data_IF_065348483187
#
_entry.id   IF_065348483187
#
_cell.length_a   1.000
_cell.length_b   1.000
_cell.length_c   1.000
_cell.angle_alpha   90.00
_cell.angle_beta   90.00
_cell.angle_gamma   90.00
#
_symmetry.space_group_name_H-M   'P 1'
#
loop_
_entity.id
_entity.type
_entity.pdbx_description
1 polymer ?
#
# COMPACT_ATOMS: atom_id res chain seq x y z
N UNK A 1 20.25 7.97 11.49
CA UNK A 1 20.44 8.48 9.84
C UNK A 1 20.32 9.69 10.36
N UNK A 2 20.88 11.10 8.88
CA UNK A 2 20.97 12.67 9.24
C UNK A 2 19.55 12.77 8.22
N UNK A 3 19.66 14.28 8.28
CA UNK A 3 18.16 14.02 7.06
C UNK A 3 18.57 14.41 5.60
N UNK A 4 19.61 14.42 5.55
CA UNK A 4 19.64 14.21 3.87
C UNK A 4 19.70 13.48 3.29
N UNK A 5 19.92 12.25 4.23
CA UNK A 5 19.90 10.88 4.05
C UNK A 5 18.42 10.67 4.38
N UNK A 6 17.81 10.87 4.74
CA UNK A 6 16.36 10.60 4.97
C UNK A 6 15.35 11.22 3.50
N UNK A 7 15.93 12.65 3.40
CA UNK A 7 15.36 12.91 2.27
C UNK A 7 15.39 12.38 1.07
N UNK A 8 16.90 11.73 0.89
CA UNK A 8 17.23 10.64 -0.44
C UNK A 8 16.61 9.43 -0.09
N UNK A 9 16.26 8.93 0.59
CA UNK A 9 15.80 7.47 0.78
C UNK A 9 14.10 7.67 0.47
N UNK A 10 13.66 8.80 0.74
CA UNK A 10 12.21 9.33 0.67
C UNK A 10 11.77 9.48 -0.68
N UNK A 11 13.05 10.01 -1.33
CA UNK A 11 12.56 10.34 -2.93
C UNK A 11 13.06 9.27 -3.43
N UNK A 12 14.09 7.77 -3.74
CA UNK A 12 14.02 7.03 -4.23
C UNK A 12 12.31 6.26 -4.12
N UNK A 13 12.18 6.09 -2.97
CA UNK A 13 10.58 5.27 -2.35
C UNK A 13 9.61 6.26 -3.39
N UNK A 14 9.31 7.13 -3.25
CA UNK A 14 8.64 7.98 -4.58
C UNK A 14 8.84 7.93 -5.74
N UNK A 15 9.91 7.79 -6.54
CA UNK A 15 10.36 7.05 -8.00
C UNK A 15 10.05 5.84 -8.35
N UNK A 16 10.18 4.82 -6.38
CA UNK A 16 9.76 3.82 -6.88
C UNK A 16 8.17 3.97 -7.07
N UNK A 17 7.28 4.00 -6.56
CA UNK A 17 6.38 4.02 -6.63
C UNK A 17 5.37 4.57 -7.56
N UNK A 18 6.18 6.11 -8.28
CA UNK A 18 5.65 6.35 -9.36
C UNK A 18 5.85 5.34 -10.75
N UNK A 19 7.08 4.91 -10.49
CA UNK A 19 7.76 3.28 -11.60
C UNK A 19 6.48 2.46 -11.20
N UNK A 20 6.69 1.52 -10.35
CA UNK A 20 5.68 0.77 -10.07
C UNK A 20 3.86 0.52 -9.62
N UNK A 21 3.77 1.85 -9.42
CA UNK A 21 2.36 2.21 -9.48
C UNK A 21 1.79 1.50 -8.19
N UNK A 22 3.20 1.12 -7.33
CA UNK A 22 2.65 0.48 -5.76
C UNK A 22 3.48 1.21 -4.52
N UNK A 23 4.00 1.47 -3.54
CA UNK A 23 4.44 1.97 -2.35
C UNK A 23 5.97 0.52 -1.98
N UNK A 24 7.28 0.97 -2.74
CA UNK A 24 7.67 -0.34 -2.35
C UNK A 24 7.98 -0.84 -0.96
N UNK A 25 8.34 -2.11 -1.19
CA UNK A 25 8.77 -3.06 0.72
C UNK A 25 10.54 -2.28 0.79
N UNK A 26 11.31 -2.31 1.69
CA UNK A 26 12.82 -2.78 1.60
C UNK A 26 13.06 -3.86 1.00
N UNK A 27 12.74 -4.02 0.41
CA UNK A 27 13.22 -5.58 -0.10
C UNK A 27 13.04 -5.19 -2.20
N UNK A 28 12.38 -4.41 -2.12
CA UNK A 28 12.25 -3.55 -3.83
C UNK A 28 13.23 -2.55 -4.10
N UNK A 29 13.75 -2.32 -2.49
CA UNK A 29 14.79 -0.66 -2.61
C UNK A 29 16.04 -1.70 -2.81
N UNK A 30 16.41 -2.98 -1.68
CA UNK A 30 17.74 -3.68 -2.15
C UNK A 30 17.80 -3.98 -3.63
N UNK A 31 16.39 -5.18 -3.93
CA UNK A 31 16.70 -5.37 -5.71
C UNK A 31 16.95 -4.74 -7.04
N UNK A 32 16.77 -3.72 -6.68
CA UNK A 32 16.85 -2.55 -7.32
C UNK A 32 18.04 -2.30 -8.30
N UNK A 33 18.37 -2.38 -9.47
CA UNK A 33 19.52 -1.93 -10.23
C UNK A 33 20.60 -1.06 -10.00
N UNK A 34 20.08 0.04 -9.63
CA UNK A 34 20.47 1.23 -9.72
C UNK A 34 20.71 1.57 -7.56
N UNK A 35 19.65 1.51 -7.02
CA UNK A 35 20.09 2.05 -6.08
C UNK A 35 20.23 0.86 -4.73
N UNK A 36 19.67 -0.49 -5.40
CA UNK A 36 20.22 -1.54 -4.65
C UNK A 36 21.44 -1.91 -3.68
N UNK A 37 22.59 -1.39 -4.29
CA UNK A 37 23.75 -1.14 -3.55
C UNK A 37 23.42 -0.16 -2.26
N UNK A 38 22.83 0.58 -2.20
CA UNK A 38 22.73 1.41 -1.05
C UNK A 38 22.04 0.71 0.22
N UNK A 39 21.19 -0.01 -0.35
CA UNK A 39 20.27 -1.09 0.87
C UNK A 39 20.47 -2.11 1.20
N UNK A 40 22.20 -2.78 0.41
CA UNK A 40 22.26 -3.97 0.91
C UNK A 40 23.53 -4.17 1.61
N UNK A 41 23.42 -4.78 2.67
CA UNK A 41 24.19 -4.78 3.30
C UNK A 41 24.55 -3.77 4.72
N UNK A 42 23.75 -3.27 4.73
CA UNK A 42 22.96 -2.46 5.84
C UNK A 42 22.72 -3.03 7.32
N UNK A 43 23.10 -2.77 8.53
CA UNK A 43 22.57 -3.36 9.85
C UNK A 43 21.39 -3.16 10.33
N UNK A 44 20.89 -4.11 11.19
CA UNK A 44 19.45 -4.04 11.31
C UNK A 44 19.00 -2.66 11.65
N UNK A 45 19.62 -1.73 12.67
CA UNK A 45 19.14 -0.58 12.99
C UNK A 45 18.41 0.12 12.01
N UNK A 46 19.82 0.32 11.17
CA UNK A 46 19.48 1.03 9.40
C UNK A 46 18.34 0.53 8.98
N UNK A 47 18.04 -0.64 8.79
CA UNK A 47 17.34 -1.42 8.08
C UNK A 47 15.58 -0.61 8.89
N UNK A 48 15.78 -0.56 10.02
CA UNK A 48 14.41 -0.48 11.25
C UNK A 48 14.12 0.94 10.62
N UNK A 49 15.30 1.72 10.41
CA UNK A 49 14.85 3.26 10.20
C UNK A 49 14.50 3.60 9.14
N UNK A 50 14.87 2.65 8.28
CA UNK A 50 14.38 2.85 6.40
C UNK A 50 12.50 2.76 6.61
N UNK A 51 12.26 1.46 7.44
CA UNK A 51 10.94 0.44 7.52
C UNK A 51 10.26 2.13 8.24
N UNK A 52 11.18 2.58 9.12
CA UNK A 52 10.12 3.53 9.83
C UNK A 52 10.09 5.11 8.83
N UNK A 53 10.84 5.13 7.85
CA UNK A 53 10.51 6.29 7.05
C UNK A 53 9.42 5.78 5.70
N UNK A 54 9.64 4.43 5.21
CA UNK A 54 8.93 3.73 4.55
C UNK A 54 7.08 3.78 4.97
N UNK A 55 6.83 3.54 6.11
CA UNK A 55 5.92 3.63 7.30
C UNK A 55 5.19 5.09 7.26
N UNK A 56 5.94 6.04 7.41
CA UNK A 56 5.47 7.52 7.67
C UNK A 56 5.30 7.63 6.52
N UNK A 57 5.63 7.45 5.50
CA UNK A 57 5.64 7.82 3.72
C UNK A 57 3.79 6.75 3.47
N UNK A 58 3.83 5.93 4.30
CA UNK A 58 2.71 5.29 3.61
C UNK A 58 0.91 6.28 4.37
N UNK A 59 1.89 6.56 6.21
CA UNK A 59 0.63 7.06 6.47
C UNK A 59 0.30 7.88 6.12
N UNK A 60 1.18 9.23 5.27
CA UNK A 60 1.07 10.72 4.27
C UNK A 60 0.02 9.99 3.03
N UNK A 61 0.57 8.93 2.55
CA UNK A 61 -0.03 8.71 1.55
C UNK A 61 -1.40 8.45 1.78
N UNK A 62 -1.89 7.67 2.54
CA UNK A 62 -3.41 7.47 2.78
C UNK A 62 -3.90 8.67 3.35
N UNK A 63 -3.31 9.46 4.09
CA UNK A 63 -3.89 10.82 4.98
C UNK A 63 -4.18 11.90 3.48
N UNK A 64 -3.09 12.09 2.98
CA UNK A 64 -3.92 12.26 1.15
C UNK A 64 -4.37 11.86 0.43
N UNK A 65 -5.43 11.14 0.87
CA UNK A 65 -6.44 10.11 0.19
C UNK A 65 -7.87 11.02 0.22
N UNK A 66 -7.29 12.29 0.58
CA UNK A 66 -9.04 12.81 0.83
C UNK A 66 -9.75 13.75 -0.12
N UNK A 67 -9.22 13.53 -1.43
CA UNK A 67 -9.74 14.45 -2.61
C UNK A 67 -10.98 13.40 -3.68
N UNK A 68 -11.02 12.29 -3.26
CA UNK A 68 -12.27 11.26 -4.11
C UNK A 68 -13.18 10.40 -2.74
N UNK A 69 -13.63 10.03 -3.17
CA UNK A 69 -15.32 9.27 -2.13
C UNK A 69 -14.40 8.02 -2.32
N UNK A 70 -14.36 7.00 -3.16
CA UNK A 70 -12.82 6.15 -2.88
C UNK A 70 -11.67 6.74 -1.82
N UNK A 71 -10.60 7.30 -2.13
CA UNK A 71 -10.07 7.62 -1.12
C UNK A 71 -9.93 8.12 0.45
N UNK A 72 -11.61 8.44 0.36
CA UNK A 72 -11.78 8.61 2.00
C UNK A 72 -12.25 7.69 2.50
N UNK A 73 -12.48 7.04 1.99
CA UNK A 73 -13.62 5.20 2.11
C UNK A 73 -11.80 4.63 2.28
N UNK A 74 -11.35 4.32 1.93
CA UNK A 74 -10.03 3.52 1.88
C UNK A 74 -8.82 4.36 3.33
N UNK A 75 -9.10 5.56 3.68
CA UNK A 75 -8.47 6.53 4.52
C UNK A 75 -9.05 5.86 6.17
N UNK A 76 -10.77 6.09 5.73
CA UNK A 76 -11.65 5.10 6.69
C UNK A 76 -11.03 3.95 7.16
N UNK A 77 -10.21 3.34 6.24
CA UNK A 77 -10.45 1.49 6.59
C UNK A 77 -9.16 1.60 7.02
N UNK A 78 -7.92 2.34 6.67
CA UNK A 78 -6.61 3.10 7.54
C UNK A 78 -6.95 3.12 8.37
N UNK A 79 -8.04 4.21 9.34
CA UNK A 79 -8.02 4.63 10.47
C UNK A 79 -8.89 3.86 11.69
N UNK A 80 -9.67 2.76 10.83
CA UNK A 80 -10.41 1.91 11.59
C UNK A 80 -9.94 0.40 11.92
N UNK A 81 -9.06 -0.63 11.08
CA UNK A 81 -8.38 -1.10 10.79
C UNK A 81 -6.93 -1.37 10.71
N UNK A 82 -6.18 -0.62 10.94
CA UNK A 82 -5.10 0.02 10.95
C UNK A 82 -4.35 -1.93 11.34
N UNK A 83 -4.34 -2.38 12.49
CA UNK A 83 -3.92 -3.30 12.73
C UNK A 83 -3.60 -4.56 11.67
N UNK A 84 -5.37 -4.84 11.12
CA UNK A 84 -5.24 -5.71 9.34
C UNK A 84 -4.61 -4.81 8.55
N UNK A 85 -4.33 -3.69 8.33
CA UNK A 85 -3.81 -2.77 7.40
C UNK A 85 -2.17 -3.30 7.66
N UNK A 86 -1.72 -3.20 8.34
CA UNK A 86 -0.10 -3.51 8.34
C UNK A 86 0.09 -4.55 8.49
N UNK A 87 -0.60 -5.81 9.47
CA UNK A 87 -0.53 -7.00 9.22
C UNK A 87 -0.55 -7.03 7.75
N UNK A 88 -1.58 -7.26 6.48
CA UNK A 88 -1.46 -7.51 5.83
C UNK A 88 -0.55 -6.87 4.67
N UNK A 89 -0.09 -5.35 4.62
CA UNK A 89 0.75 -5.01 4.14
C UNK A 89 2.36 -5.35 4.07
N UNK A 90 2.42 -6.17 5.54
CA UNK A 90 3.87 -6.80 5.89
C UNK A 90 3.81 -8.30 5.37
N UNK A 91 2.82 -8.85 5.14
CA UNK A 91 2.87 -10.38 4.45
C UNK A 91 2.55 -10.26 3.00
N UNK A 92 2.14 -9.01 2.16
CA UNK A 92 2.29 -8.67 1.02
C UNK A 92 3.67 -8.61 0.63
N UNK A 93 5.02 -8.67 1.30
CA UNK A 93 5.80 -8.45 1.09
C UNK A 93 6.42 -9.44 0.50
N UNK A 94 5.74 -11.30 0.63
CA UNK A 94 6.49 -12.30 1.06
C UNK A 94 5.29 -13.13 1.45
N UNK A 95 4.50 -13.53 0.33
CA UNK A 95 3.31 -13.93 0.91
C UNK A 95 3.06 -15.68 0.83
N UNK A 96 4.27 -16.18 0.33
CA UNK A 96 4.97 -17.29 0.19
C UNK A 96 5.73 -17.70 1.48
N UNK A 97 6.02 -17.03 2.58
CA UNK A 97 6.20 -17.15 3.61
C UNK A 97 5.39 -17.68 4.91
N UNK A 98 3.93 -17.49 4.50
CA UNK A 98 3.15 -17.88 5.56
C UNK A 98 1.20 -17.88 4.59
N UNK A 99 1.41 -18.14 3.49
CA UNK A 99 0.13 -18.37 2.34
C UNK A 99 -1.09 -18.42 3.02
N UNK A 100 -1.52 -19.25 4.16
CA UNK A 100 -2.61 -19.54 4.82
C UNK A 100 -2.39 -18.19 5.22
N UNK A 101 -1.57 -17.31 6.46
CA UNK A 101 -2.38 -16.09 7.29
C UNK A 101 -2.30 -14.96 5.79
N UNK A 102 -1.59 -15.15 4.70
CA UNK A 102 -1.75 -14.36 3.53
C UNK A 102 -3.36 -14.46 2.99
N UNK A 103 -3.73 -15.57 2.75
CA UNK A 103 -5.03 -15.54 2.79
C UNK A 103 -6.01 -15.60 3.24
N UNK A 104 -6.11 -15.70 5.01
CA UNK A 104 -7.13 -15.01 5.90
C UNK A 104 -6.79 -13.40 5.67
N UNK A 105 -5.50 -12.95 6.11
CA UNK A 105 -5.52 -11.63 5.90
C UNK A 105 -6.21 -11.14 4.92
N UNK A 106 -6.05 -11.06 3.87
CA UNK A 106 -6.49 -11.02 2.49
C UNK A 106 -7.71 -10.85 2.58
N UNK A 107 -8.83 -11.83 3.46
CA UNK A 107 -10.17 -12.30 2.38
C UNK A 107 -10.40 -10.99 3.42
N UNK A 108 -9.76 -11.00 4.92
CA UNK A 108 -10.65 -10.09 5.69
C UNK A 108 -10.76 -8.43 5.15
N UNK A 109 -9.41 -8.29 4.29
CA UNK A 109 -9.32 -6.85 3.64
C UNK A 109 -10.07 -6.85 2.58
N UNK A 110 -10.00 -8.18 1.71
CA UNK A 110 -11.14 -7.64 1.06
C UNK A 110 -12.56 -7.81 0.66
N UNK A 111 -12.99 -8.37 2.41
CA UNK A 111 -14.56 -7.92 2.59
C UNK A 111 -14.88 -7.05 2.97
N UNK A 112 -13.82 -5.83 3.82
CA UNK A 112 -13.61 -4.34 3.57
C UNK A 112 -13.98 -3.42 2.72
N UNK A 113 -13.28 -4.22 1.60
CA UNK A 113 -12.72 -3.33 0.39
C UNK A 113 -14.35 -3.58 -0.36
N UNK A 114 -14.88 -4.60 -0.19
CA UNK A 114 -16.06 -4.82 -1.03
C UNK A 114 -17.38 -4.34 -0.46
N UNK A 115 -17.25 -4.02 0.74
CA UNK A 115 -18.07 -3.64 1.70
C UNK A 115 -18.40 -1.87 1.39
N UNK A 116 -16.65 -0.99 1.30
CA UNK A 116 -16.63 0.13 0.84
C UNK A 116 -16.92 0.29 -0.73
N UNK A 117 -16.85 -0.60 -1.82
CA UNK A 117 -17.34 -0.47 -2.79
C UNK A 117 -18.35 -0.17 -3.47
N UNK A 118 -19.84 -1.16 -2.31
CA UNK A 118 -20.78 -0.99 -2.03
C UNK A 118 -21.27 0.32 -1.55
N UNK A 119 -20.98 0.87 -0.49
CA UNK A 119 -21.07 2.33 -0.28
C UNK A 119 -20.78 3.23 -1.43
N UNK A 120 -19.48 3.10 -1.99
CA UNK A 120 -19.36 3.87 -3.46
C UNK A 120 -20.29 3.71 -4.57
N UNK A 121 -20.88 2.53 -4.63
CA UNK A 121 -21.94 2.20 -5.91
C UNK A 121 -23.33 2.21 -5.45
N UNK A 122 -23.56 2.54 -4.71
CA UNK A 122 -24.88 2.54 -3.90
C UNK A 122 -25.40 3.94 -4.63
N UNK A 123 -24.22 4.92 -3.95
CA UNK A 123 -25.26 6.29 -4.68
C UNK A 123 -24.84 6.82 -5.94
N UNK A 124 -24.74 5.59 -7.20
CA UNK A 124 -24.22 5.64 -8.51
C UNK A 124 -25.24 4.58 -9.31
N UNK A 125 -25.91 3.96 -8.49
CA UNK A 125 -27.50 3.14 -8.95
C UNK A 125 -28.24 4.41 -9.86
N UNK A 126 -28.43 4.62 -10.82
CA UNK A 126 -28.86 5.11 -12.34
C UNK A 126 -27.94 6.60 -13.16
N UNK A 127 -26.72 6.02 -12.64
CA UNK A 127 -25.56 6.81 -13.63
C UNK A 127 -24.41 5.61 -13.74
N UNK A 128 -24.80 5.10 -14.98
CA UNK A 128 -24.30 3.88 -15.45
C UNK A 128 -22.65 4.38 -15.98
N UNK A 129 -22.71 5.64 -16.70
CA UNK A 129 -21.52 5.69 -17.09
C UNK A 129 -20.59 6.35 -16.15
N UNK A 130 -19.71 5.31 -15.93
CA UNK A 130 -18.57 6.23 -15.09
C UNK A 130 -18.30 5.14 -14.13
N UNK A 131 -19.46 4.46 -13.33
CA UNK A 131 -18.82 3.44 -12.51
C UNK A 131 -17.71 2.57 -12.62
N UNK A 132 -17.35 1.93 -13.86
CA UNK A 132 -16.31 1.09 -14.04
C UNK A 132 -15.21 1.87 -13.75
N UNK A 133 -14.73 3.04 -13.86
CA UNK A 133 -14.09 4.16 -14.05
C UNK A 133 -13.88 4.59 -12.28
N UNK A 134 -14.53 4.66 -11.47
CA UNK A 134 -14.56 5.06 -9.97
C UNK A 134 -14.54 3.52 -9.30
N UNK A 135 -14.92 2.51 -9.84
CA UNK A 135 -14.47 1.31 -8.89
C UNK A 135 -12.84 0.97 -9.35
N UNK A 136 -12.57 0.98 -10.32
CA UNK A 136 -11.14 1.01 -11.39
C UNK A 136 -10.09 1.79 -10.45
N UNK A 137 -10.47 2.98 -10.23
CA UNK A 137 -9.52 3.99 -9.65
C UNK A 137 -9.94 3.66 -7.98
N UNK A 138 -10.97 3.21 -7.43
CA UNK A 138 -10.99 2.83 -5.72
C UNK A 138 -9.50 1.14 -5.55
N UNK A 139 -9.90 0.37 -6.59
CA UNK A 139 -8.96 -0.69 -6.97
C UNK A 139 -7.46 -0.62 -7.09
N UNK A 140 -7.52 0.51 -8.00
CA UNK A 140 -6.10 0.97 -7.97
C UNK A 140 -5.22 1.66 -6.76
N UNK A 141 -6.46 2.44 -5.99
CA UNK A 141 -5.66 2.41 -4.63
C UNK A 141 -4.98 1.74 -3.84
N UNK A 142 -6.08 0.28 -4.03
CA UNK A 142 -5.73 -0.79 -3.01
C UNK A 142 -4.82 -1.17 -2.99
N UNK A 143 -4.31 -1.68 -5.00
CA UNK A 143 -3.19 -2.24 -5.63
C UNK A 143 -2.17 -1.60 -5.20
N UNK A 144 -2.29 -0.30 -5.25
CA UNK A 144 -0.64 0.86 -4.56
C UNK A 144 -0.38 0.49 -3.06
N UNK A 145 -0.51 0.12 -2.53
CA UNK A 145 -0.86 -0.61 -0.44
C UNK A 145 -0.64 -1.94 -0.59
N UNK A 146 -1.43 -2.83 -1.34
CA UNK A 146 -1.13 -4.11 -1.42
C UNK A 146 -1.27 -4.94 -2.86
N UNK A 147 0.20 -5.10 -3.49
CA UNK A 147 0.48 -5.05 -4.99
C UNK A 147 -0.02 -6.99 -5.04
N UNK A 148 -0.01 -7.20 -4.21
CA UNK A 148 -0.30 -9.17 -4.32
C UNK A 148 -1.72 -9.44 -3.88
N UNK A 149 -2.64 -8.42 -3.72
CA UNK A 149 -4.21 -8.54 -3.31
C UNK A 149 -4.46 -9.37 -4.50
N UNK A 150 -4.72 -9.30 -5.57
CA UNK A 150 -4.82 -10.44 -6.74
C UNK A 150 -4.44 -11.54 -6.49
N UNK A 151 -3.88 -12.08 -5.52
CA UNK A 151 -3.45 -13.23 -5.48
C UNK A 151 -4.08 -14.28 -4.31
N UNK A 152 -5.17 -13.37 -3.62
CA UNK A 152 -6.17 -13.96 -2.63
C UNK A 152 -7.32 -14.95 -3.47
N UNK A 153 -7.57 -15.94 -2.95
CA UNK A 153 -8.43 -16.85 -3.62
C UNK A 153 -9.78 -16.81 -2.89
#
# INVERSE_FOLDING_TARGET
MNQAEQEQILTIVKNLEEQKQCIPFLSDLQKHPVFGPIFTGIDKAKEDEINQIIDTYIRERVAGLSKTKGGQLFQRFFETQEELFWAFRDINENPDEDFDLFQKLGKQVEQQMFTLEGILTEKMVGQEKGLDKVVSSFYNIIYSFFPRMGQVE
#
